data_IF_429117695817
#
_entry.id   IF_429117695817
#
_cell.length_a   1.000
_cell.length_b   1.000
_cell.length_c   1.000
_cell.angle_alpha   90.00
_cell.angle_beta   90.00
_cell.angle_gamma   90.00
#
_symmetry.space_group_name_H-M   'P 1'
#
loop_
_entity.id
_entity.type
_entity.pdbx_description
1 polymer ?
#
# COMPACT_ATOMS: atom_id res chain seq x y z
N UNK A 1 14.64 -17.62 9.06
CA UNK A 1 16.00 -17.42 8.72
C UNK A 1 15.81 -15.51 9.74
N UNK A 2 16.08 -15.50 10.67
CA UNK A 2 15.88 -14.10 11.37
C UNK A 2 16.38 -13.14 10.20
N UNK A 3 15.82 -12.29 10.78
CA UNK A 3 16.13 -10.86 9.81
C UNK A 3 17.61 -10.39 9.77
N UNK A 4 18.69 -10.31 11.09
CA UNK A 4 19.61 -10.34 11.55
C UNK A 4 20.86 -11.11 10.30
N UNK A 5 20.30 -12.14 10.08
CA UNK A 5 20.79 -13.38 9.30
C UNK A 5 20.93 -13.26 7.56
N UNK A 6 19.86 -12.44 7.02
CA UNK A 6 19.56 -11.59 6.30
C UNK A 6 20.41 -11.00 5.66
N UNK A 7 20.50 -9.65 7.18
CA UNK A 7 20.92 -8.23 6.49
C UNK A 7 22.71 -8.87 6.81
N UNK A 8 22.99 -10.35 7.53
CA UNK A 8 24.52 -9.95 7.28
C UNK A 8 25.55 -10.57 6.02
N UNK A 9 24.19 -11.74 5.65
CA UNK A 9 24.66 -12.42 4.43
C UNK A 9 24.64 -11.23 3.18
N UNK A 10 23.62 -9.80 2.92
CA UNK A 10 23.16 -9.01 2.06
C UNK A 10 24.67 -8.25 2.01
N UNK A 11 25.29 -8.13 3.40
CA UNK A 11 26.06 -7.35 3.59
C UNK A 11 27.74 -7.71 2.84
N UNK A 12 27.84 -9.40 3.25
CA UNK A 12 28.79 -9.67 2.57
C UNK A 12 28.89 -9.89 1.22
N UNK A 13 27.57 -10.32 0.58
CA UNK A 13 27.05 -9.76 -0.69
C UNK A 13 27.89 -8.36 -1.60
N UNK A 14 27.27 -7.44 -1.02
CA UNK A 14 27.55 -6.11 -1.36
C UNK A 14 28.97 -5.77 -1.48
N UNK A 15 29.67 -6.17 -0.42
CA UNK A 15 31.64 -6.15 -0.58
C UNK A 15 32.23 -6.74 -1.35
N UNK A 16 31.28 -7.61 -2.12
CA UNK A 16 31.93 -8.63 -2.98
C UNK A 16 31.91 -7.97 -4.78
N UNK A 17 30.90 -6.87 -4.49
CA UNK A 17 29.86 -6.14 -6.04
C UNK A 17 31.51 -5.11 -6.12
N UNK A 18 31.23 -4.59 -7.08
CA UNK A 18 31.32 -3.59 -8.02
C UNK A 18 30.66 -2.10 -7.69
N UNK A 19 31.19 -1.24 -7.24
CA UNK A 19 30.71 0.22 -6.62
C UNK A 19 29.68 0.65 -7.67
N UNK A 20 29.21 0.51 -8.96
CA UNK A 20 28.54 0.57 -9.53
C UNK A 20 26.88 0.03 -9.53
N UNK A 21 27.37 -1.19 -8.96
CA UNK A 21 25.96 -2.42 -8.76
C UNK A 21 25.70 -2.04 -7.23
N UNK A 22 26.54 -1.72 -6.51
CA UNK A 22 26.23 -1.12 -5.23
C UNK A 22 25.09 0.01 -5.12
N UNK A 23 25.63 1.05 -5.94
CA UNK A 23 25.03 2.11 -5.91
C UNK A 23 23.29 1.65 -6.49
N UNK A 24 23.44 1.12 -7.71
CA UNK A 24 22.01 0.58 -8.13
C UNK A 24 21.26 -0.59 -7.14
N UNK A 25 21.93 -1.09 -6.31
CA UNK A 25 21.05 -1.59 -5.35
C UNK A 25 20.47 -0.74 -4.20
N UNK A 26 21.45 0.24 -3.49
CA UNK A 26 21.36 1.47 -2.59
C UNK A 26 19.97 2.06 -3.49
N UNK A 27 19.74 2.35 -4.53
CA UNK A 27 19.06 3.59 -5.22
C UNK A 27 17.46 2.30 -5.10
N UNK A 28 17.60 1.08 -5.52
CA UNK A 28 17.02 -0.02 -5.43
C UNK A 28 16.10 -0.14 -4.22
N UNK A 29 16.74 -0.11 -2.68
CA UNK A 29 16.42 -0.07 -1.54
C UNK A 29 15.63 1.04 -0.94
N UNK A 30 16.22 2.71 -1.57
CA UNK A 30 15.61 3.32 -1.47
C UNK A 30 14.09 3.81 -1.74
N UNK A 31 14.19 2.92 -2.74
CA UNK A 31 12.94 3.33 -4.01
C UNK A 31 11.48 2.34 -3.16
N UNK A 32 11.99 1.03 -2.59
CA UNK A 32 11.08 0.15 -1.99
C UNK A 32 10.82 0.48 -0.49
N UNK A 33 11.67 1.51 -0.18
CA UNK A 33 11.03 2.08 1.39
C UNK A 33 10.29 3.22 1.03
N UNK A 34 10.56 4.11 0.48
CA UNK A 34 9.46 4.99 -0.13
C UNK A 34 8.31 4.60 -0.59
N UNK A 35 8.10 3.81 -1.55
CA UNK A 35 7.47 2.95 -2.10
C UNK A 35 6.30 1.90 -0.31
N UNK A 36 6.90 1.44 0.47
CA UNK A 36 6.51 0.78 1.26
C UNK A 36 6.15 2.07 2.27
N UNK A 37 6.15 3.06 2.38
CA UNK A 37 5.48 4.48 3.51
C UNK A 37 4.55 4.84 2.39
N UNK A 38 4.38 4.54 1.00
CA UNK A 38 3.27 5.42 0.63
C UNK A 38 2.15 4.14 0.41
N UNK A 39 2.36 2.82 0.28
CA UNK A 39 1.58 1.93 0.67
C UNK A 39 1.07 1.86 1.91
N UNK A 40 1.44 1.96 2.96
CA UNK A 40 0.60 2.74 4.55
C UNK A 40 0.15 3.75 4.37
N UNK A 41 0.13 4.61 3.87
CA UNK A 41 -0.30 6.21 3.87
C UNK A 41 -1.75 5.74 3.29
N UNK A 42 -1.77 5.46 1.92
CA UNK A 42 -2.75 5.33 1.16
C UNK A 42 -3.75 4.12 1.56
N UNK A 43 -3.58 2.85 2.00
CA UNK A 43 -4.11 2.15 2.90
C UNK A 43 -5.07 2.86 4.20
N UNK A 44 -4.08 3.80 5.28
CA UNK A 44 -4.71 4.76 6.18
C UNK A 44 -5.33 5.62 5.74
N UNK A 45 -5.53 6.29 3.94
CA UNK A 45 -6.71 7.14 3.74
C UNK A 45 -7.88 6.20 3.00
N UNK A 46 -7.45 5.22 2.62
CA UNK A 46 -8.29 4.21 2.52
C UNK A 46 -9.47 4.03 3.65
N UNK A 47 -8.87 3.28 4.78
CA UNK A 47 -9.55 3.01 6.04
C UNK A 47 -9.96 4.59 6.54
N UNK A 48 -9.43 5.04 6.70
CA UNK A 48 -10.05 6.87 6.73
C UNK A 48 -11.71 7.54 5.87
N UNK A 49 -11.24 6.81 4.81
CA UNK A 49 -12.53 7.70 3.75
C UNK A 49 -13.79 6.33 4.12
N UNK A 50 -13.47 5.05 4.32
CA UNK A 50 -14.45 3.95 4.37
C UNK A 50 -15.34 4.43 5.87
N UNK A 51 -14.32 4.85 6.79
CA UNK A 51 -15.25 5.22 7.89
C UNK A 51 -16.06 6.29 7.84
N UNK A 52 -15.58 7.38 7.42
CA UNK A 52 -16.21 8.96 7.42
C UNK A 52 -17.67 8.71 6.44
N UNK A 53 -17.49 7.23 5.48
CA UNK A 53 -18.72 6.91 5.08
C UNK A 53 -19.56 6.17 5.47
N UNK A 54 -19.60 5.55 6.43
CA UNK A 54 -20.04 4.67 7.54
C UNK A 54 -21.52 5.43 7.55
N UNK A 55 -21.93 6.03 7.83
CA UNK A 55 -23.28 7.21 8.21
C UNK A 55 -24.20 6.34 7.14
N UNK A 56 -23.51 6.39 5.43
CA UNK A 56 -24.15 6.41 4.57
C UNK A 56 -25.38 4.76 4.47
N UNK A 57 -24.52 3.65 5.40
CA UNK A 57 -25.15 2.32 5.26
C UNK A 57 -26.52 2.58 6.09
N UNK A 58 -26.38 3.50 7.01
CA UNK A 58 -27.57 3.62 8.11
C UNK A 58 -28.83 4.36 7.41
N UNK A 59 -28.62 4.91 5.93
CA UNK A 59 -29.20 5.50 5.75
C UNK A 59 -30.76 5.04 5.11
N UNK A 60 -31.97 5.22 5.32
CA UNK A 60 -33.08 4.42 4.62
C UNK A 60 -33.09 4.70 3.06
N UNK A 61 -33.53 3.41 2.44
CA UNK A 61 -33.99 3.81 1.21
C UNK A 61 -34.81 4.17 0.88
N UNK A 62 -34.52 5.62 0.18
CA UNK A 62 -35.96 6.67 -0.10
C UNK A 62 -36.77 6.75 -1.48
N UNK A 63 -36.02 5.83 -1.84
CA UNK A 63 -36.37 5.30 -3.22
C UNK A 63 -36.48 3.87 -3.67
N UNK A 64 -37.75 3.53 -4.16
CA UNK A 64 -38.18 2.32 -4.55
C UNK A 64 -38.75 2.26 -5.78
N UNK A 65 -38.50 0.86 -5.77
CA UNK A 65 -39.20 0.57 -7.46
C UNK A 65 -40.63 0.93 -7.93
N UNK A 66 -41.16 1.79 -7.07
CA UNK A 66 -42.82 2.29 -7.09
C UNK A 66 -42.41 3.47 -7.96
N UNK A 67 -41.01 4.06 -7.71
CA UNK A 67 -40.93 5.52 -7.73
C UNK A 67 -40.24 5.45 -9.78
N UNK A 68 -40.00 4.67 -10.20
CA UNK A 68 -39.46 4.15 -11.64
C UNK A 68 -40.41 4.86 -12.11
N UNK A 69 -40.24 5.33 -13.68
CA UNK A 69 -41.24 6.01 -14.26
C UNK A 69 -41.33 5.32 -15.50
N UNK A 70 -40.35 4.33 -15.90
CA UNK A 70 -40.46 2.90 -16.90
C UNK A 70 -40.19 1.72 -16.32
N UNK A 71 -41.02 0.93 -16.59
CA UNK A 71 -41.01 -0.86 -16.29
C UNK A 71 -40.96 -1.51 -17.30
N UNK A 72 -39.86 -1.98 -18.10
CA UNK A 72 -39.92 -3.16 -19.08
C UNK A 72 -40.01 -4.80 -18.26
#
# INVERSE_FOLDING_TARGET
MEKEQLINKTLNTLHQLPPEKVQEIADFADFLLRKSENVILTKGIEKLSEQSLEFLNDEEDIYTKNDLKERY
#
